data_IF_045360892856
#
_entry.id   IF_045360892856
#
_cell.length_a   1.000
_cell.length_b   1.000
_cell.length_c   1.000
_cell.angle_alpha   90.00
_cell.angle_beta   90.00
_cell.angle_gamma   90.00
#
_symmetry.space_group_name_H-M   'P 1'
#
loop_
_entity.id
_entity.type
_entity.pdbx_description
1 polymer ?
#
# COMPACT_ATOMS: atom_id res chain seq x y z
N UNK A 1 5.86 4.91 -6.64
CA UNK A 1 4.53 5.81 -6.75
C UNK A 1 4.08 6.54 -7.75
N UNK A 2 2.89 6.57 -8.24
CA UNK A 2 2.20 7.21 -9.21
C UNK A 2 2.31 8.74 -8.89
N UNK A 3 2.33 9.88 -9.61
CA UNK A 3 2.24 11.03 -9.55
C UNK A 3 0.89 11.83 -9.19
N UNK A 4 0.67 12.60 -8.53
CA UNK A 4 -0.28 12.31 -7.39
C UNK A 4 -0.91 12.25 -6.30
N UNK A 5 -0.93 10.45 -6.39
CA UNK A 5 -1.48 9.66 -5.66
C UNK A 5 -0.81 9.72 -4.12
N UNK A 6 -1.61 9.75 -2.86
CA UNK A 6 -0.99 9.85 -1.82
C UNK A 6 -0.31 8.57 -1.36
N UNK A 7 0.75 8.34 -0.87
CA UNK A 7 0.77 6.81 -0.12
C UNK A 7 -0.23 6.07 0.95
N UNK A 8 -0.91 6.86 1.10
CA UNK A 8 -2.36 6.10 1.32
C UNK A 8 -3.10 5.84 0.64
N UNK A 9 -3.67 6.46 -0.56
CA UNK A 9 -4.06 5.70 -2.03
C UNK A 9 -3.31 4.57 -2.87
N UNK A 10 -2.31 4.84 -2.91
CA UNK A 10 -1.67 3.37 -2.91
C UNK A 10 -2.00 2.11 -2.00
N UNK A 11 -1.64 2.20 -0.80
CA UNK A 11 -2.09 1.04 0.48
C UNK A 11 -3.52 0.29 0.03
N UNK A 12 -4.76 1.59 -0.26
CA UNK A 12 -5.54 1.15 -0.26
C UNK A 12 -6.27 0.44 -1.69
N UNK A 13 -5.15 0.80 -2.58
CA UNK A 13 -5.62 0.36 -3.75
C UNK A 13 -5.15 -1.33 -4.00
N UNK A 14 -3.69 -1.18 -3.25
CA UNK A 14 -3.08 -2.32 -3.07
C UNK A 14 -3.99 -3.65 -2.29
N UNK A 15 -4.31 -3.14 -1.10
CA UNK A 15 -5.31 -3.93 -0.07
C UNK A 15 -6.72 -4.56 -0.93
N UNK A 16 -7.15 -3.37 -1.73
CA UNK A 16 -8.89 -4.30 -2.53
C UNK A 16 -8.23 -5.21 -3.99
N UNK A 17 -7.12 -4.77 -4.22
CA UNK A 17 -6.67 -6.29 -5.78
C UNK A 17 -6.31 -7.02 -4.93
N UNK A 18 -5.58 -7.19 -3.79
CA UNK A 18 -5.06 -8.47 -3.02
C UNK A 18 -6.91 -9.24 -2.51
N UNK A 19 -6.85 -8.31 -2.12
CA UNK A 19 -8.45 -9.18 -1.55
C UNK A 19 -9.42 -9.45 -2.79
N UNK A 20 -9.75 -9.11 -3.66
CA UNK A 20 -10.06 -9.73 -4.98
C UNK A 20 -9.14 -10.18 -5.33
N UNK A 21 -7.99 -10.60 -5.36
CA UNK A 21 -7.13 -11.69 -6.71
C UNK A 21 -7.11 -13.12 -5.75
N UNK A 22 -7.42 -12.88 -4.40
CA UNK A 22 -7.25 -13.91 -3.52
C UNK A 22 -8.50 -14.23 -2.33
N UNK A 23 -9.32 -13.88 -2.76
CA UNK A 23 -10.98 -13.94 -1.99
C UNK A 23 -10.60 -13.93 -0.40
N UNK A 24 -9.55 -12.84 -0.24
CA UNK A 24 -9.22 -12.02 0.94
C UNK A 24 -10.50 -11.67 2.12
N UNK A 25 -11.26 -11.85 3.26
CA UNK A 25 -11.51 -11.07 3.69
C UNK A 25 -10.94 -10.05 4.53
N UNK A 26 -9.80 -10.08 4.94
CA UNK A 26 -9.04 -8.88 5.71
C UNK A 26 -7.80 -9.21 5.72
N UNK A 27 -7.08 -8.04 5.80
CA UNK A 27 -5.85 -8.14 5.15
C UNK A 27 -4.90 -6.93 5.46
N UNK A 28 -4.12 -7.15 6.66
CA UNK A 28 -3.39 -5.37 6.68
C UNK A 28 -2.55 -5.58 5.61
N UNK A 29 -2.28 -4.08 5.41
CA UNK A 29 -1.33 -3.29 4.32
C UNK A 29 -0.90 -2.14 4.89
N UNK A 30 0.59 -1.55 4.70
CA UNK A 30 0.69 -0.37 5.43
C UNK A 30 2.04 -0.10 4.41
N UNK A 31 2.55 1.01 4.63
CA UNK A 31 4.11 1.54 4.15
C UNK A 31 5.01 1.62 4.72
N UNK A 32 6.68 1.33 4.50
CA UNK A 32 7.40 2.05 5.58
C UNK A 32 8.34 3.55 5.33
N UNK A 33 7.44 4.15 4.69
CA UNK A 33 7.89 5.39 4.75
C UNK A 33 6.76 6.43 3.94
N UNK A 34 6.27 7.40 3.96
CA UNK A 34 5.22 8.43 2.97
C UNK A 34 6.43 8.90 2.07
N UNK A 35 5.59 9.11 0.87
CA UNK A 35 6.24 10.11 -0.36
C UNK A 35 5.11 10.60 -0.54
N UNK A 36 5.46 12.46 -0.48
CA UNK A 36 4.88 13.39 -0.93
C UNK A 36 3.75 13.32 -2.04
N UNK A 37 2.30 13.67 -2.42
CA UNK A 37 1.77 12.86 -3.75
C UNK A 37 2.53 13.57 -5.02
N UNK A 38 3.48 14.84 -5.13
CA UNK A 38 3.95 15.06 -5.69
C UNK A 38 5.11 14.57 -6.02
N UNK A 39 5.80 13.61 -5.32
CA UNK A 39 6.91 12.99 -5.50
C UNK A 39 7.07 11.28 -6.29
N UNK A 40 7.26 10.92 -7.26
CA UNK A 40 7.52 9.65 -7.84
C UNK A 40 9.03 8.99 -7.12
N UNK A 41 9.09 7.35 -7.26
CA UNK A 41 9.98 6.71 -6.79
C UNK A 41 9.49 5.56 -5.56
N UNK A 42 10.18 4.81 -5.09
CA UNK A 42 10.48 3.52 -4.69
C UNK A 42 9.57 4.22 -3.60
N UNK A 43 8.43 3.38 -3.23
CA UNK A 43 7.32 3.40 -2.24
C UNK A 43 7.19 1.29 -1.45
N UNK A 44 7.82 1.70 -0.20
CA UNK A 44 8.19 0.35 0.15
C UNK A 44 6.55 -0.14 0.90
N UNK A 45 5.93 -1.02 0.50
CA UNK A 45 4.61 -1.93 0.83
C UNK A 45 4.73 -2.85 1.15
N UNK A 46 4.62 -2.89 2.72
CA UNK A 46 4.27 -4.01 4.05
C UNK A 46 2.98 -4.74 4.21
N UNK A 47 3.00 -6.33 4.05
CA UNK A 47 1.28 -6.80 4.66
C UNK A 47 1.52 -7.65 5.48
N UNK A 48 0.35 -8.00 6.09
CA UNK A 48 0.86 -9.37 7.49
C UNK A 48 0.90 -8.57 8.67
N UNK A 49 1.69 -9.42 8.81
CA UNK A 49 2.98 -9.63 10.43
C UNK A 49 4.17 -8.68 9.78
N UNK A 50 4.57 -8.45 8.68
CA UNK A 50 5.27 -7.60 8.27
C UNK A 50 5.14 -5.84 8.46
N UNK A 51 3.90 -5.44 8.21
CA UNK A 51 3.39 -4.03 8.88
C UNK A 51 3.81 -3.69 10.25
N UNK A 52 4.41 -4.31 11.31
CA UNK A 52 4.62 -4.02 12.08
C UNK A 52 5.99 -4.51 12.80
N UNK A 53 6.81 -4.85 11.79
CA UNK A 53 8.75 -5.05 11.74
C UNK A 53 9.26 -3.62 11.61
#
# INVERSE_FOLDING_TARGET
>A
KPLQWTSFQAVNKLRWEIRRAFNIKKIKVGHAGTLDPLATGLLVICTGKKTKE
#
